data_IF_108866925246
#
_entry.id   IF_108866925246
#
_cell.length_a   1.000
_cell.length_b   1.000
_cell.length_c   1.000
_cell.angle_alpha   90.00
_cell.angle_beta   90.00
_cell.angle_gamma   90.00
#
_symmetry.space_group_name_H-M   'P 1'
#
loop_
_entity.id
_entity.type
_entity.pdbx_description
1 polymer ?
#
# COMPACT_ATOMS: atom_id res chain seq x y z
N UNK A 1 15.18 30.06 21.33
CA UNK A 1 14.28 28.85 20.69
C UNK A 1 13.58 29.40 19.92
N UNK A 2 14.10 29.33 18.39
CA UNK A 2 13.39 29.80 17.33
C UNK A 2 11.56 29.62 17.36
N UNK A 3 10.60 30.00 16.96
CA UNK A 3 9.84 29.62 16.87
C UNK A 3 9.69 29.08 15.63
N UNK A 4 8.94 28.02 15.38
CA UNK A 4 8.56 27.97 13.73
C UNK A 4 7.09 27.76 14.04
N UNK A 5 6.38 28.79 12.95
CA UNK A 5 4.96 29.00 12.95
C UNK A 5 4.22 28.02 11.56
N UNK A 6 3.87 26.85 12.11
CA UNK A 6 3.09 26.23 10.48
C UNK A 6 1.85 26.57 10.32
N UNK A 7 1.40 27.11 8.73
CA UNK A 7 0.41 27.55 8.60
C UNK A 7 -0.36 26.29 7.91
N UNK A 8 -2.00 25.99 8.37
CA UNK A 8 -2.40 24.62 7.16
C UNK A 8 -3.46 25.55 6.57
N UNK A 9 -3.72 24.43 5.76
CA UNK A 9 -4.83 24.38 4.26
C UNK A 9 -5.45 22.99 4.23
N UNK A 10 -6.71 23.05 4.84
CA UNK A 10 -7.35 21.91 4.42
C UNK A 10 -8.27 22.69 3.27
N UNK A 11 -8.52 20.99 1.94
CA UNK A 11 -9.21 21.51 0.89
C UNK A 11 -9.68 20.23 0.73
N UNK A 12 -11.33 20.08 0.95
CA UNK A 12 -12.12 19.22 0.40
C UNK A 12 -12.61 19.06 -0.84
N UNK A 13 -11.63 18.17 -1.82
CA UNK A 13 -11.54 18.08 -2.86
C UNK A 13 -11.59 16.84 -3.83
N UNK A 14 -12.03 16.53 -4.28
CA UNK A 14 -11.27 15.43 -5.22
C UNK A 14 -10.22 15.25 -6.16
N UNK A 15 -9.29 14.36 -5.65
CA UNK A 15 -8.03 14.21 -5.92
C UNK A 15 -7.87 14.76 -7.37
N UNK A 16 -8.63 13.99 -8.32
CA UNK A 16 -8.68 13.99 -9.75
C UNK A 16 -8.87 15.88 -10.23
N UNK A 17 -9.21 16.89 -9.23
CA UNK A 17 -9.53 18.36 -9.33
C UNK A 17 -8.32 19.31 -8.62
N UNK A 18 -6.96 18.29 -8.51
CA UNK A 18 -5.98 19.64 -7.66
C UNK A 18 -4.69 19.46 -8.44
N UNK A 19 -4.86 19.03 -9.75
CA UNK A 19 -3.40 18.80 -10.80
C UNK A 19 -2.98 20.02 -10.72
N UNK A 20 -3.59 21.10 -10.48
CA UNK A 20 -3.26 22.39 -11.10
C UNK A 20 -2.71 23.02 -9.95
N UNK A 21 -2.92 22.30 -9.10
CA UNK A 21 -2.10 23.32 -7.82
C UNK A 21 -1.00 22.44 -6.97
N UNK A 22 -0.33 21.12 -7.61
CA UNK A 22 0.62 20.63 -7.18
C UNK A 22 1.64 21.22 -7.53
N UNK A 23 1.85 22.45 -8.25
CA UNK A 23 2.86 22.90 -8.70
C UNK A 23 3.46 24.57 -7.81
N UNK A 24 1.84 24.95 -7.14
CA UNK A 24 2.03 25.42 -5.99
C UNK A 24 2.87 25.43 -4.54
N UNK A 25 3.70 23.87 -4.66
CA UNK A 25 4.26 23.45 -3.73
C UNK A 25 5.41 23.05 -3.99
N UNK A 26 6.25 22.94 -3.13
CA UNK A 26 7.90 22.25 -3.53
C UNK A 26 8.08 20.89 -3.26
N UNK A 27 7.02 20.14 -2.39
CA UNK A 27 7.13 19.16 -1.80
C UNK A 27 5.41 18.39 -1.80
N UNK A 28 5.59 17.24 -2.90
CA UNK A 28 3.99 16.42 -2.55
C UNK A 28 4.50 15.21 -1.97
N UNK A 29 3.68 14.88 -0.91
CA UNK A 29 3.96 14.01 0.15
C UNK A 29 2.38 13.03 -0.27
N UNK A 30 2.30 11.43 -0.97
CA UNK A 30 1.06 10.63 -0.58
C UNK A 30 1.82 9.40 0.19
N UNK A 31 0.65 9.24 1.20
CA UNK A 31 1.06 8.32 2.12
C UNK A 31 -0.08 7.05 2.39
N UNK A 32 0.15 5.54 1.85
CA UNK A 32 -0.69 4.46 1.96
C UNK A 32 -1.77 4.46 0.92
N UNK A 33 -1.46 5.45 -0.23
CA UNK A 33 -2.18 5.75 -1.03
C UNK A 33 -2.25 5.19 -2.61
N UNK A 34 -0.69 5.52 -3.23
CA UNK A 34 -0.31 4.77 -4.67
C UNK A 34 -0.95 3.60 -5.37
N UNK A 35 -1.09 2.49 -4.39
CA UNK A 35 -1.76 1.16 -4.54
C UNK A 35 -3.35 1.24 -4.81
N UNK A 36 -3.96 2.23 -4.67
CA UNK A 36 -5.58 2.35 -5.06
C UNK A 36 -5.62 3.61 -5.99
N UNK A 37 -4.58 4.05 -6.22
CA UNK A 37 -5.07 5.18 -7.66
C UNK A 37 -4.69 4.35 -8.78
N UNK A 38 -5.34 5.13 -10.11
CA UNK A 38 -5.29 4.27 -11.13
C UNK A 38 -4.16 4.32 -11.97
N UNK A 39 -3.65 3.89 -13.09
CA UNK A 39 -2.46 4.56 -13.64
C UNK A 39 -2.73 5.63 -14.43
N UNK A 40 -3.76 5.80 -14.73
CA UNK A 40 -4.61 7.13 -15.57
C UNK A 40 -4.13 8.41 -14.19
N UNK A 41 -4.73 8.18 -13.38
CA UNK A 41 -4.20 9.22 -12.13
C UNK A 41 -2.88 9.81 -12.26
N UNK A 42 -1.89 8.45 -12.20
CA UNK A 42 -0.26 8.85 -12.12
C UNK A 42 0.46 9.47 -13.32
N UNK A 43 -0.28 9.23 -14.72
CA UNK A 43 0.17 9.49 -15.52
C UNK A 43 -0.37 10.90 -15.85
N UNK A 44 -1.06 12.10 -15.14
CA UNK A 44 -1.61 13.21 -15.16
C UNK A 44 -0.89 13.25 -14.10
N UNK A 45 -0.39 12.99 -12.71
CA UNK A 45 0.75 13.57 -12.19
C UNK A 45 2.07 14.33 -12.67
N UNK A 46 2.27 12.68 -13.32
CA UNK A 46 3.67 13.18 -13.86
C UNK A 46 4.02 14.12 -15.25
N UNK A 47 2.60 14.06 -15.94
CA UNK A 47 2.19 14.93 -17.02
C UNK A 47 2.61 16.49 -16.25
N UNK A 48 1.81 17.24 -15.62
CA UNK A 48 1.44 18.67 -14.76
C UNK A 48 2.55 18.36 -13.83
N UNK A 49 3.57 17.57 -12.78
CA UNK A 49 4.30 18.11 -12.07
C UNK A 49 5.94 18.98 -13.04
N UNK A 50 6.14 19.80 -12.63
CA UNK A 50 6.87 21.02 -12.83
C UNK A 50 8.47 20.47 -12.78
N UNK A 51 9.88 20.69 -12.81
CA UNK A 51 10.86 20.78 -12.95
C UNK A 51 10.86 20.82 -11.24
N UNK A 52 12.19 20.83 -10.41
CA UNK A 52 12.49 21.76 -8.98
C UNK A 52 11.52 20.88 -8.06
N UNK A 53 10.52 20.19 -8.12
CA UNK A 53 10.18 19.67 -7.11
C UNK A 53 10.41 18.14 -6.26
N UNK A 54 9.66 17.89 -5.52
CA UNK A 54 10.17 16.57 -4.62
C UNK A 54 8.95 15.85 -4.50
N UNK A 55 8.54 14.62 -4.82
CA UNK A 55 7.82 13.76 -4.39
C UNK A 55 7.69 12.65 -3.65
N UNK A 56 7.39 12.69 -2.58
CA UNK A 56 7.15 11.54 -1.18
C UNK A 56 6.25 10.49 -1.13
N UNK A 57 6.23 9.22 -1.64
CA UNK A 57 5.26 8.79 -1.63
C UNK A 57 5.98 7.11 -0.61
N UNK A 58 5.01 7.33 0.69
CA UNK A 58 5.02 6.48 1.59
C UNK A 58 4.46 4.97 1.56
N UNK A 59 4.70 3.94 2.26
CA UNK A 59 3.56 3.08 3.37
C UNK A 59 2.97 2.16 1.45
N UNK A 60 3.81 2.02 0.80
CA UNK A 60 2.81 1.37 -0.61
C UNK A 60 3.53 0.05 -0.77
N UNK A 61 2.19 -0.58 -0.32
CA UNK A 61 2.25 -2.34 -0.53
C UNK A 61 3.21 -2.59 -1.82
N UNK A 62 3.95 -3.72 -1.52
CA UNK A 62 4.49 -4.38 -2.91
C UNK A 62 4.13 -5.71 -2.88
N UNK A 63 2.91 -6.22 -2.61
CA UNK A 63 2.37 -7.42 -2.66
C UNK A 63 3.07 -8.82 -2.14
N UNK A 64 4.03 -8.38 -1.38
CA UNK A 64 4.82 -9.43 -0.32
C UNK A 64 3.92 -9.57 1.37
N UNK A 65 3.68 -10.66 1.32
CA UNK A 65 3.04 -11.07 2.48
C UNK A 65 4.13 -12.21 3.37
N UNK A 66 4.71 -12.10 3.91
CA UNK A 66 5.34 -13.44 4.59
C UNK A 66 5.34 -13.64 6.11
N UNK A 67 4.81 -15.13 6.26
CA UNK A 67 4.57 -15.33 8.22
C UNK A 67 6.21 -16.27 8.71
N UNK A 68 6.27 -15.98 9.44
CA UNK A 68 7.27 -17.07 10.52
C UNK A 68 7.11 -18.95 10.88
N UNK A 69 5.63 -18.85 10.38
CA UNK A 69 5.05 -20.54 10.36
C UNK A 69 3.81 -20.22 9.30
N UNK A 70 4.91 -21.21 8.17
CA UNK A 70 5.09 -21.19 6.77
C UNK A 70 3.67 -22.14 6.85
N UNK A 71 2.09 -21.74 6.04
CA UNK A 71 1.39 -23.13 5.32
C UNK A 71 1.70 -23.02 3.56
N UNK A 72 1.21 -24.05 3.16
CA UNK A 72 1.10 -24.17 2.02
C UNK A 72 0.54 -23.48 1.12
N UNK A 73 -1.09 -23.17 1.99
CA UNK A 73 -1.76 -22.39 0.74
C UNK A 73 -1.43 -21.01 1.12
N UNK A 74 -0.28 -20.36 1.98
CA UNK A 74 0.29 -18.99 2.17
C UNK A 74 0.33 -18.41 0.70
N UNK A 75 0.92 -18.93 -0.84
CA UNK A 75 1.51 -18.14 -1.57
C UNK A 75 0.00 -18.37 -2.47
N UNK A 76 -1.07 -18.95 -2.31
CA UNK A 76 -2.03 -19.24 -3.24
C UNK A 76 -2.90 -17.97 -2.65
N UNK A 77 -2.67 -17.77 -1.23
CA UNK A 77 -3.73 -16.23 -0.88
C UNK A 77 -2.61 -14.90 -0.67
N UNK A 78 -1.61 -15.19 -0.57
CA UNK A 78 -1.61 -13.78 -1.03
C UNK A 78 -1.42 -13.45 -2.42
N UNK A 79 -0.78 -14.17 -3.69
CA UNK A 79 -1.21 -14.09 -4.90
C UNK A 79 -2.94 -13.14 -5.55
N UNK A 80 -3.83 -14.31 -4.51
CA UNK A 80 -5.48 -14.07 -4.13
C UNK A 80 -5.53 -12.73 -4.00
N UNK A 81 -5.02 -12.36 -2.95
CA UNK A 81 -4.99 -10.79 -2.65
C UNK A 81 -4.61 -9.85 -3.28
N UNK A 82 -3.37 -10.06 -3.75
CA UNK A 82 -2.42 -9.10 -4.71
C UNK A 82 -3.34 -8.45 -6.16
N UNK A 83 -4.38 -10.17 -6.54
CA UNK A 83 -5.41 -9.65 -7.92
C UNK A 83 -6.54 -8.86 -6.86
N UNK A 84 -6.90 -9.57 -6.18
CA UNK A 84 -8.26 -8.22 -5.90
C UNK A 84 -7.55 -7.35 -5.08
N UNK A 85 -6.64 -6.46 -4.80
CA UNK A 85 -5.74 -5.41 -4.83
C UNK A 85 -6.12 -4.91 -6.14
N UNK A 86 -5.86 -5.30 -7.01
CA UNK A 86 -6.08 -4.49 -8.65
C UNK A 86 -6.96 -4.73 -9.29
N UNK A 87 -8.08 -5.51 -8.33
CA UNK A 87 -9.76 -5.31 -9.07
C UNK A 87 -10.19 -3.84 -9.05
N UNK A 88 -11.38 -3.42 -9.80
CA UNK A 88 -12.06 -2.44 -10.18
C UNK A 88 -12.47 -1.79 -8.80
N UNK A 89 -12.25 -0.46 -8.42
CA UNK A 89 -12.93 0.13 -7.92
C UNK A 89 -13.43 1.46 -8.16
N UNK A 90 -14.19 1.56 -7.39
CA UNK A 90 -15.47 3.17 -8.51
C UNK A 90 -14.69 3.29 -9.65
N UNK A 91 -15.08 2.11 -10.74
CA UNK A 91 -14.94 2.49 -12.27
C UNK A 91 -13.37 2.29 -12.73
N UNK A 92 -11.96 2.40 -11.54
CA UNK A 92 -11.33 2.35 -12.27
C UNK A 92 -10.43 1.41 -11.77
N UNK A 93 -9.19 0.89 -12.29
CA UNK A 93 -8.23 -0.15 -12.12
C UNK A 93 -7.42 -0.21 -11.36
N UNK A 94 -7.60 -0.33 -10.03
CA UNK A 94 -6.26 0.48 -8.96
C UNK A 94 -4.76 -0.44 -9.59
N UNK A 95 -3.91 0.00 -9.02
CA UNK A 95 -2.44 -0.36 -9.03
C UNK A 95 -2.29 -1.59 -8.64
N UNK A 96 -2.31 -1.78 -7.30
CA UNK A 96 -2.34 -2.16 -6.54
C UNK A 96 -0.34 -2.43 -5.75
N UNK A 97 -0.31 -3.61 -5.35
CA UNK A 97 1.34 -4.27 -5.56
C UNK A 97 2.13 -3.59 -6.83
N UNK A 98 1.95 -3.69 -7.75
CA UNK A 98 2.52 -3.17 -8.85
C UNK A 98 2.68 -1.53 -9.27
N UNK A 99 2.11 -0.68 -8.00
CA UNK A 99 1.88 0.81 -8.06
C UNK A 99 3.82 1.22 -7.84
N UNK A 100 4.59 0.96 -6.94
CA UNK A 100 6.04 1.10 -7.09
C UNK A 100 6.72 0.84 -7.98
N UNK A 101 6.54 -0.03 -9.00
CA UNK A 101 7.28 -0.17 -10.24
C UNK A 101 7.07 0.68 -11.77
N UNK A 102 4.92 0.84 -11.50
CA UNK A 102 4.73 2.23 -12.42
C UNK A 102 5.00 3.50 -12.16
N UNK A 103 5.60 4.12 -10.99
CA UNK A 103 6.12 5.06 -10.35
C UNK A 103 7.41 5.11 -10.76
N UNK A 104 7.95 3.90 -10.71
CA UNK A 104 10.02 4.13 -11.25
C UNK A 104 9.72 4.53 -12.32
N UNK A 105 8.76 3.68 -13.50
CA UNK A 105 8.94 3.43 -15.11
C UNK A 105 8.55 5.16 -15.47
N UNK A 106 7.49 5.77 -15.01
CA UNK A 106 7.04 6.74 -14.85
C UNK A 106 8.31 8.30 -14.64
N UNK A 107 8.95 7.98 -13.14
CA UNK A 107 10.38 8.72 -13.32
C UNK A 107 11.22 8.71 -14.09
N UNK A 108 11.29 7.23 -14.65
CA UNK A 108 12.68 6.97 -15.50
C UNK A 108 12.30 7.84 -16.73
N UNK A 109 10.84 7.71 -17.77
CA UNK A 109 10.58 8.41 -19.01
C UNK A 109 10.86 9.36 -18.65
N UNK A 110 10.42 10.55 -17.72
CA UNK A 110 10.86 12.04 -17.37
C UNK A 110 12.28 12.41 -16.86
N UNK A 111 13.06 11.48 -16.59
CA UNK A 111 14.40 11.72 -16.72
C UNK A 111 14.78 12.44 -14.82
N UNK A 112 13.39 11.78 -14.24
CA UNK A 112 13.15 12.14 -12.40
C UNK A 112 14.59 11.41 -11.88
N UNK A 113 15.46 12.08 -11.11
CA UNK A 113 15.93 11.16 -10.02
C UNK A 113 14.77 10.39 -8.88
N UNK A 114 15.34 8.75 -8.83
CA UNK A 114 14.07 8.60 -7.39
C UNK A 114 15.32 7.22 -6.90
N UNK A 115 14.99 7.43 -5.35
CA UNK A 115 15.49 6.53 -4.21
C UNK A 115 14.27 5.88 -3.47
N UNK A 116 14.60 4.29 -3.55
CA UNK A 116 13.60 3.78 -3.25
C UNK A 116 14.08 2.96 -1.88
N UNK A 117 13.17 2.82 -0.56
CA UNK A 117 13.58 1.98 0.47
C UNK A 117 12.65 1.04 0.76
N UNK A 118 13.27 0.38 1.56
CA UNK A 118 11.94 -1.12 2.40
C UNK A 118 11.87 -0.06 3.55
N UNK A 119 10.23 0.06 3.22
CA UNK A 119 9.67 0.48 4.92
C UNK A 119 8.19 -0.68 5.63
N UNK A 120 9.09 -2.04 5.12
CA UNK A 120 8.27 -3.19 5.60
C UNK A 120 7.75 -3.10 7.02
N UNK A 121 6.79 -3.72 7.24
CA UNK A 121 6.15 -3.65 8.92
C UNK A 121 5.95 -5.46 9.52
N UNK A 122 7.12 -5.10 10.49
CA UNK A 122 6.34 -6.33 11.37
C UNK A 122 5.73 -6.54 12.00
N UNK A 123 4.90 -6.89 12.11
CA UNK A 123 3.67 -7.68 13.28
C UNK A 123 3.75 -8.90 13.58
N UNK A 124 3.74 -8.46 15.03
CA UNK A 124 3.64 -9.60 16.49
C UNK A 124 2.65 -10.05 17.18
N UNK A 125 2.92 -10.89 17.78
CA UNK A 125 1.25 -11.39 18.39
C UNK A 125 1.39 -11.36 19.85
N UNK A 126 2.78 -10.63 20.49
CA UNK A 126 3.22 -10.95 21.48
C UNK A 126 2.21 -9.94 22.92
N UNK A 127 1.87 -8.63 23.02
CA UNK A 127 0.67 -8.26 23.54
C UNK A 127 -0.64 -8.34 23.25
N UNK A 128 -1.60 -8.40 24.09
CA UNK A 128 -2.67 -8.55 23.54
C UNK A 128 -3.68 -7.30 22.22
N UNK A 129 -2.90 -6.17 22.58
CA UNK A 129 -2.95 -5.16 21.49
C UNK A 129 -2.30 -5.69 20.07
N UNK A 130 -0.98 -6.08 20.02
CA UNK A 130 -0.54 -6.56 19.30
C UNK A 130 -1.26 -7.51 18.19
N UNK A 131 -1.89 -8.89 19.34
CA UNK A 131 -2.83 -9.57 18.78
C UNK A 131 -4.06 -9.16 17.86
N UNK A 132 -4.75 -7.77 18.61
CA UNK A 132 -5.90 -7.00 18.20
C UNK A 132 -5.76 -6.80 16.21
N UNK A 133 -4.17 -6.07 16.61
CA UNK A 133 -4.14 -5.31 15.08
C UNK A 133 -3.76 -6.34 14.21
N UNK A 134 -2.50 -7.10 14.68
CA UNK A 134 -2.30 -8.76 13.85
C UNK A 134 -3.57 -9.20 12.97
N UNK A 135 -4.66 -9.51 14.36
CA UNK A 135 -6.34 -10.48 13.73
C UNK A 135 -6.79 -8.93 12.86
N UNK A 136 -6.47 -7.86 12.93
CA UNK A 136 -7.13 -6.94 11.83
C UNK A 136 -6.87 -6.86 10.80
N UNK A 137 -5.33 -7.16 10.74
CA UNK A 137 -4.71 -7.10 9.67
C UNK A 137 -4.67 -8.33 9.01
N UNK A 138 -5.01 -9.48 9.10
CA UNK A 138 -5.06 -10.76 8.67
C UNK A 138 -6.27 -10.75 8.49
N UNK A 139 -7.60 -10.28 8.61
CA UNK A 139 -9.42 -9.75 8.48
C UNK A 139 -9.09 -9.11 6.78
N UNK A 140 -8.15 -8.02 6.68
CA UNK A 140 -7.75 -7.62 5.87
C UNK A 140 -7.68 -7.84 4.02
N UNK A 141 -7.09 -9.13 4.43
CA UNK A 141 -6.90 -10.52 3.78
C UNK A 141 -7.87 -11.20 3.48
N UNK A 142 -7.93 -12.32 4.51
CA UNK A 142 -9.43 -12.67 4.77
C UNK A 142 -10.96 -12.54 3.88
N UNK A 143 -11.41 -11.18 4.31
CA UNK A 143 -12.49 -10.54 4.27
C UNK A 143 -13.19 -10.38 2.66
N UNK A 144 -12.09 -9.61 1.77
CA UNK A 144 -11.89 -9.78 0.14
C UNK A 144 -12.21 -11.25 -0.35
N UNK A 145 -11.36 -11.93 -0.11
CA UNK A 145 -11.01 -12.88 -0.46
C UNK A 145 -12.17 -13.94 -0.48
N UNK A 146 -13.15 -14.30 0.79
CA UNK A 146 -14.01 -14.45 1.31
C UNK A 146 -15.35 -14.54 0.17
N UNK A 147 -15.33 -13.59 -0.38
CA UNK A 147 -16.35 -12.51 -1.62
C UNK A 147 -16.23 -13.28 -2.67
N UNK A 148 -15.41 -14.23 -2.68
CA UNK A 148 -14.77 -14.47 -4.24
C UNK A 148 -15.03 -15.60 -4.47
N UNK A 149 -15.76 -15.88 -5.27
CA UNK A 149 -16.14 -17.71 -5.87
C UNK A 149 -15.49 -18.26 -6.49
N UNK A 150 -14.50 -17.67 -6.94
CA UNK A 150 -13.32 -18.35 -7.28
C UNK A 150 -12.08 -19.31 -6.52
N UNK A 151 -12.39 -18.77 -5.24
CA UNK A 151 -11.67 -18.85 -3.92
C UNK A 151 -12.06 -20.55 -3.46
N UNK A 152 -11.66 -21.36 -3.02
CA UNK A 152 -12.22 -22.53 -1.94
C UNK A 152 -12.18 -22.08 -0.74
N UNK A 153 -13.38 -21.61 -0.42
CA UNK A 153 -13.68 -21.48 0.81
C UNK A 153 -13.42 -22.47 1.93
N UNK A 154 -13.24 -23.31 1.89
CA UNK A 154 -12.97 -24.50 2.74
C UNK A 154 -11.21 -24.75 3.21
N UNK A 155 -10.59 -24.22 2.22
CA UNK A 155 -9.03 -24.27 2.24
C UNK A 155 -8.74 -22.72 2.56
N UNK A 156 -9.84 -21.46 2.40
CA UNK A 156 -9.54 -20.34 3.10
C UNK A 156 -9.70 -19.97 4.46
N UNK A 157 -10.95 -20.79 5.07
CA UNK A 157 -11.53 -21.07 6.31
C UNK A 157 -9.86 -21.89 7.48
N UNK A 158 -10.07 -22.59 6.83
CA UNK A 158 -8.65 -23.60 7.55
C UNK A 158 -7.67 -22.76 7.60
N UNK A 159 -6.97 -21.91 6.16
CA UNK A 159 -5.71 -21.37 6.51
C UNK A 159 -6.16 -19.90 7.45
N UNK A 160 -6.70 -19.36 7.56
CA UNK A 160 -7.29 -18.39 8.72
C UNK A 160 -7.51 -18.69 9.88
N UNK A 161 -8.20 -19.46 10.47
CA UNK A 161 -8.29 -20.81 11.40
C UNK A 161 -7.01 -20.99 12.33
N UNK A 162 -5.98 -21.41 11.02
CA UNK A 162 -4.83 -21.30 11.85
C UNK A 162 -3.52 -20.36 11.87
N UNK A 163 -3.70 -19.48 11.33
CA UNK A 163 -3.29 -17.92 11.32
C UNK A 163 -3.73 -17.86 12.36
N UNK A 164 -5.06 -17.40 12.84
CA UNK A 164 -5.50 -16.85 14.14
C UNK A 164 -5.39 -17.52 15.64
N UNK A 165 -5.16 -19.02 15.11
CA UNK A 165 -4.49 -19.59 16.83
C UNK A 165 -3.03 -19.12 16.81
N UNK A 166 -2.71 -18.89 15.85
CA UNK A 166 -0.96 -18.94 16.14
C UNK A 166 -1.29 -17.26 16.23
N UNK A 167 -1.96 -16.38 16.14
CA UNK A 167 -2.02 -15.11 16.83
C UNK A 167 -2.52 -15.43 18.14
N UNK A 168 -3.38 -16.10 18.80
CA UNK A 168 -3.76 -16.18 20.10
C UNK A 168 -2.71 -16.36 21.07
N UNK A 169 -1.93 -17.70 20.90
CA UNK A 169 -0.94 -18.17 21.58
C UNK A 169 0.34 -17.59 21.22
N UNK A 170 0.27 -16.31 20.53
CA UNK A 170 1.44 -15.40 20.89
C UNK A 170 2.60 -15.71 19.66
N UNK A 171 2.38 -16.53 18.77
CA UNK A 171 3.48 -17.29 17.63
C UNK A 171 3.70 -17.24 16.63
N UNK A 172 2.38 -16.04 16.29
CA UNK A 172 2.69 -15.50 14.48
C UNK A 172 3.35 -13.89 14.74
N UNK A 173 4.05 -14.05 13.83
CA UNK A 173 4.99 -13.09 13.33
C UNK A 173 4.62 -12.76 11.59
N UNK A 174 4.35 -11.65 11.02
CA UNK A 174 4.14 -11.10 9.85
C UNK A 174 5.14 -10.10 8.90
N UNK A 175 5.81 -10.50 8.00
CA UNK A 175 6.44 -9.03 7.26
C UNK A 175 5.41 -8.70 6.11
N UNK A 176 4.99 -7.33 6.65
CA UNK A 176 4.02 -7.28 5.30
C UNK A 176 5.11 -5.86 4.62
N UNK A 177 5.07 -6.46 3.24
CA UNK A 177 6.52 -5.81 2.52
C UNK A 177 5.66 -4.22 1.93
N UNK A 178 6.35 -2.76 1.93
CA UNK A 178 6.12 -1.49 2.31
C UNK A 178 7.32 -1.26 1.24
N UNK A 179 7.14 -0.49 0.90
CA UNK A 179 7.84 0.78 0.11
C UNK A 179 7.49 2.18 -0.08
N UNK A 180 8.65 3.02 0.50
CA UNK A 180 9.04 4.45 0.10
C UNK A 180 9.59 4.90 -0.88
N UNK A 181 9.19 5.69 -1.74
CA UNK A 181 10.11 6.59 -2.75
C UNK A 181 9.97 7.92 -2.64
N UNK A 182 11.33 8.33 -2.81
CA UNK A 182 11.17 9.83 -3.12
C UNK A 182 11.40 10.27 -4.76
N UNK A 183 11.47 11.34 -5.01
CA UNK A 183 11.42 11.48 -6.42
C UNK A 183 11.77 13.09 -6.59
N UNK A 184 12.89 13.35 -7.04
CA UNK A 184 13.56 14.31 -7.85
C UNK A 184 13.22 14.78 -8.74
N UNK A 185 12.14 16.01 -9.15
CA UNK A 185 11.60 16.07 -10.40
C UNK A 185 12.56 17.14 -11.37
#
# INVERSE_FOLDING_TARGET
>A
INEFTFKFKILHKDLNLVFNLINNFDVLSMSALIDLLSINFLNKLFKNINHGKVIIMTLCFNGQVRWNYKNSYDKYVVNAFNKEQQSIKKGNLSLGWESIDKVKQLAQKKNFKFSVYDSSWKLSSISNDDKQFHQKYLETIYKPLKKNKKIDRKLLDQWFITKLKLINNGSLETKVGHNDIIIQT
#
